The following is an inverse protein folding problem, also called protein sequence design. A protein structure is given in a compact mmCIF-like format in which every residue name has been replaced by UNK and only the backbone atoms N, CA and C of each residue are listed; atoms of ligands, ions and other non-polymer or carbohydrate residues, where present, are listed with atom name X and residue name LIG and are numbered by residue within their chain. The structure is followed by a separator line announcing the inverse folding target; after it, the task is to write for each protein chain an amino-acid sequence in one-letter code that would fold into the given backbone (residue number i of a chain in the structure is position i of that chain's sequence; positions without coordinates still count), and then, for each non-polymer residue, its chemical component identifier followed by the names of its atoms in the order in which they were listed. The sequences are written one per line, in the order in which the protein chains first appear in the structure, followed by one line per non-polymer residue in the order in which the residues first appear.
data_IF_310728306078
#
_entry.id   IF_310728306078
#
_cell.length_a   1.000
_cell.length_b   1.000
_cell.length_c   1.000
_cell.angle_alpha   90.00
_cell.angle_beta   90.00
_cell.angle_gamma   90.00
#
_symmetry.space_group_name_H-M   'P 1'
#
loop_
_entity.id
_entity.type
_entity.pdbx_description
1 polymer ?
#
# COMPACT_ATOMS: atom_id res chain seq x y z
N UNK A 1 0.50 0.35 21.60
CA UNK A 1 -1.20 0.54 21.32
C UNK A 1 -1.44 1.87 20.53
N UNK A 2 -0.89 3.11 21.40
CA UNK A 2 -0.83 4.22 20.21
C UNK A 2 -0.26 4.27 18.90
N UNK A 3 1.18 3.45 18.54
CA UNK A 3 1.03 3.36 17.25
C UNK A 3 0.44 1.99 16.47
N UNK A 4 0.05 1.18 16.98
CA UNK A 4 -1.40 -0.09 16.30
C UNK A 4 -2.32 0.89 15.82
N UNK A 5 -2.41 1.73 16.41
CA UNK A 5 -4.08 3.08 16.52
C UNK A 5 -3.64 3.89 15.15
N UNK A 6 -2.31 4.29 15.18
CA UNK A 6 -2.19 5.50 14.29
C UNK A 6 -1.73 4.64 12.77
N UNK A 7 -1.26 3.77 13.26
CA UNK A 7 -0.84 2.81 11.82
C UNK A 7 -1.80 1.51 11.38
N UNK A 8 -3.05 2.14 11.70
CA UNK A 8 -4.84 0.84 11.42
C UNK A 8 -4.24 1.59 9.98
N UNK A 9 -4.35 0.21 8.84
CA UNK A 9 -5.10 0.73 7.80
C UNK A 9 -6.99 1.05 7.62
N UNK A 10 -6.52 2.17 6.78
CA UNK A 10 -7.61 2.96 6.25
C UNK A 10 -7.57 2.46 4.66
N UNK A 11 -9.41 2.75 4.50
CA UNK A 11 -9.61 2.40 3.34
C UNK A 11 -8.65 3.12 2.19
N UNK A 12 -8.25 3.95 2.71
CA UNK A 12 -7.58 5.45 1.49
C UNK A 12 -6.17 4.86 1.17
N UNK A 13 -5.71 4.16 2.61
CA UNK A 13 -4.14 3.63 2.48
C UNK A 13 -4.14 2.23 1.44
N UNK A 14 -5.52 1.48 1.44
CA UNK A 14 -5.56 0.21 0.89
C UNK A 14 -5.94 0.44 -0.91
N UNK A 15 -6.47 1.59 -1.14
CA UNK A 15 -6.21 2.13 -2.23
C UNK A 15 -5.34 2.30 -3.32
N UNK A 16 -4.31 3.22 -2.08
CA UNK A 16 -2.72 4.15 -2.34
C UNK A 16 -2.23 3.17 -3.11
N UNK A 17 -2.19 1.65 -1.99
CA UNK A 17 -1.39 0.86 -1.89
C UNK A 17 -1.85 -0.20 -3.44
N UNK A 18 -2.88 -0.54 -3.84
CA UNK A 18 -3.15 -1.01 -5.10
C UNK A 18 -2.71 -0.26 -6.02
N UNK A 19 -2.72 1.20 -6.14
CA UNK A 19 -2.53 2.15 -7.24
C UNK A 19 -1.26 1.88 -7.14
N UNK A 20 -0.08 2.28 -6.39
CA UNK A 20 1.01 2.22 -6.34
C UNK A 20 1.32 0.83 -6.63
N UNK A 21 1.15 -0.32 -6.60
CA UNK A 21 1.18 -1.90 -6.85
C UNK A 21 1.14 -1.69 -8.69
N UNK A 22 0.05 -1.01 -9.18
CA UNK A 22 -0.46 -0.88 -10.72
C UNK A 22 0.60 -0.39 -10.93
N UNK A 23 1.51 1.15 -10.32
CA UNK A 23 2.31 1.58 -10.72
C UNK A 23 3.88 1.44 -10.97
N UNK A 24 3.96 1.01 -10.15
CA UNK A 24 5.55 0.00 -9.60
C UNK A 24 5.51 -1.23 -11.04
N UNK A 25 4.37 -2.09 -11.16
CA UNK A 25 4.55 -3.09 -12.19
C UNK A 25 4.56 -2.99 -13.54
N UNK A 26 3.44 -1.75 -13.79
CA UNK A 26 4.10 -1.14 -15.35
C UNK A 26 5.24 -0.56 -15.44
N UNK A 27 5.80 0.21 -14.55
CA UNK A 27 7.28 1.16 -14.53
C UNK A 27 8.14 -0.31 -14.87
N UNK A 28 7.81 -1.20 -13.85
CA UNK A 28 8.75 -2.32 -13.98
C UNK A 28 8.79 -2.86 -15.43
N UNK A 29 7.30 -3.06 -16.16
CA UNK A 29 7.23 -4.18 -17.49
C UNK A 29 7.68 -3.11 -18.44
N UNK A 30 7.69 -1.40 -18.48
CA UNK A 30 8.25 -0.51 -19.46
C UNK A 30 9.56 -0.10 -19.07
N UNK A 31 10.44 -0.44 -18.49
CA UNK A 31 11.45 0.10 -18.03
C UNK A 31 12.68 -0.99 -18.05
N UNK A 32 12.16 -1.78 -17.66
CA UNK A 32 12.44 -2.88 -16.82
C UNK A 32 13.12 -2.97 -15.72
N UNK A 33 13.40 -4.35 -14.98
CA UNK A 33 13.54 -4.56 -13.52
C UNK A 33 14.33 -4.10 -12.88
N UNK A 34 15.48 -3.22 -14.20
CA UNK A 34 16.83 -2.86 -13.42
C UNK A 34 16.45 -1.34 -13.00
N UNK A 35 15.21 -0.80 -13.89
CA UNK A 35 15.18 0.40 -13.86
C UNK A 35 14.60 0.68 -12.30
N UNK A 36 14.04 0.00 -11.51
CA UNK A 36 13.35 0.10 -10.22
C UNK A 36 14.61 0.14 -9.20
N UNK A 37 15.76 0.12 -9.47
CA UNK A 37 16.71 0.76 -8.48
C UNK A 37 16.96 1.41 -8.11
N UNK A 38 16.57 2.84 -8.84
CA UNK A 38 16.69 4.22 -8.45
C UNK A 38 15.33 4.57 -8.07
N UNK A 39 14.31 4.07 -7.94
CA UNK A 39 13.22 4.07 -6.81
C UNK A 39 12.72 3.00 -5.79
N UNK A 40 13.94 2.47 -6.17
CA UNK A 40 13.67 1.49 -4.55
C UNK A 40 14.90 2.06 -3.55
N UNK A 41 15.93 2.47 -3.99
CA UNK A 41 16.73 3.07 -3.32
C UNK A 41 16.44 4.56 -2.14
N UNK A 42 15.61 5.20 -2.95
CA UNK A 42 15.57 5.96 -1.77
C UNK A 42 13.57 6.33 -1.98
N UNK A 43 12.76 5.21 -1.22
CA UNK A 43 11.33 5.27 -1.58
C UNK A 43 10.48 6.55 -0.99
N UNK A 44 11.46 7.45 -0.28
CA UNK A 44 10.76 8.40 0.69
C UNK A 44 10.82 9.78 -0.13
N UNK A 45 11.96 9.99 -1.19
CA UNK A 45 12.35 10.78 -1.82
C UNK A 45 11.78 10.75 -3.13
N UNK A 46 11.15 9.60 -3.76
CA UNK A 46 10.83 9.27 -5.14
C UNK A 46 9.47 9.43 -5.48
N UNK A 47 9.47 9.91 -6.63
CA UNK A 47 8.05 10.65 -7.09
C UNK A 47 6.75 9.88 -6.83
N UNK A 48 7.07 8.53 -7.27
CA UNK A 48 5.69 7.27 -7.28
C UNK A 48 5.31 7.13 -6.08
N UNK A 49 5.97 7.25 -4.79
CA UNK A 49 5.74 7.06 -3.53
C UNK A 49 4.90 8.13 -2.71
N UNK A 50 5.40 9.47 -3.64
CA UNK A 50 5.22 10.57 -2.62
C UNK A 50 3.65 10.91 -3.39
N UNK A 51 3.51 10.19 -4.45
CA UNK A 51 2.19 10.28 -4.86
C UNK A 51 1.23 9.43 -4.15
N UNK A 52 1.78 8.52 -3.42
CA UNK A 52 1.04 7.19 -2.38
C UNK A 52 1.33 7.75 -0.93
N UNK A 53 1.25 8.82 -0.48
CA UNK A 53 1.47 8.97 0.72
C UNK A 53 1.02 8.18 2.09
N UNK A 54 -0.13 7.88 1.93
CA UNK A 54 -0.79 6.93 2.72
C UNK A 54 -0.13 5.61 2.92
N UNK A 55 0.25 5.33 1.99
CA UNK A 55 1.46 3.99 1.75
C UNK A 55 2.67 4.44 2.84
N UNK A 56 3.66 5.35 2.34
CA UNK A 56 4.46 5.59 3.05
C UNK A 56 4.53 6.20 4.73
N UNK A 57 3.47 6.41 4.81
CA UNK A 57 3.36 6.85 6.60
C UNK A 57 3.15 5.40 7.21
N UNK A 58 3.04 4.34 6.47
CA UNK A 58 2.95 2.31 6.81
C UNK A 58 4.32 1.95 6.81
N UNK A 59 5.48 1.84 7.34
CA UNK A 59 6.40 1.14 7.60
C UNK A 59 6.65 -0.29 7.13
N UNK A 60 5.56 -1.07 8.34
CA UNK A 60 5.60 -1.93 7.82
C UNK A 60 4.70 -2.63 6.60
N UNK A 61 4.48 -2.21 5.75
CA UNK A 61 3.70 -2.07 4.23
C UNK A 61 5.08 -1.80 3.12
N UNK A 62 5.62 -0.81 3.51
CA UNK A 62 6.75 0.14 2.73
C UNK A 62 7.84 -1.20 2.62
N UNK A 63 8.46 -1.29 3.64
CA UNK A 63 9.69 -2.01 3.64
C UNK A 63 9.89 -3.33 3.22
N UNK A 64 8.67 -4.17 2.96
CA UNK A 64 8.76 -5.54 2.44
C UNK A 64 8.42 -5.33 0.84
N UNK A 65 7.49 -4.19 0.46
CA UNK A 65 7.69 -4.18 -1.05
C UNK A 65 8.73 -3.57 -0.95
N UNK A 66 9.74 -2.70 -0.92
CA UNK A 66 10.82 -2.10 -1.27
C UNK A 66 11.88 -3.13 -1.24
N UNK A 67 11.87 -4.04 -0.03
CA UNK A 67 12.82 -4.99 -0.30
C UNK A 67 12.79 -6.16 -1.19
N UNK A 68 11.18 -5.95 -1.27
CA UNK A 68 10.85 -7.25 -2.36
C UNK A 68 11.32 -6.88 -4.18
N UNK A 69 10.82 -5.00 -4.49
CA UNK A 69 11.20 -4.55 -5.36
C UNK A 69 12.93 -4.55 -5.69
N UNK A 70 13.71 -4.82 -4.36
CA UNK A 70 15.11 -4.30 -5.06
C UNK A 70 15.86 -5.93 -4.64
N UNK A 71 14.62 -7.57 -4.74
CA UNK A 71 15.80 -8.59 -4.81
C UNK A 71 14.84 -8.93 -6.52
N UNK A 72 13.93 -8.12 -6.87
CA UNK A 72 13.17 -8.16 -8.41
C UNK A 72 15.08 -7.52 -9.08
N UNK A 73 15.19 -6.49 -8.81
CA UNK A 73 16.64 -6.03 -9.45
C UNK A 73 17.77 -6.92 -9.60
N UNK A 74 18.34 -7.69 -8.37
CA UNK A 74 19.02 -8.69 -8.45
C UNK A 74 19.23 -10.00 -8.99
N UNK A 75 17.44 -9.76 -9.82
CA UNK A 75 17.32 -10.62 -11.24
C UNK A 75 16.94 -12.10 -10.16
N UNK A 76 16.65 -12.27 -9.21
CA UNK A 76 15.75 -12.90 -8.41
C UNK A 76 14.33 -13.24 -8.79
N UNK A 77 13.80 -13.89 -9.90
CA UNK A 77 12.65 -14.27 -10.46
C UNK A 77 11.89 -15.51 -9.87
N UNK A 78 12.12 -15.86 -8.97
CA UNK A 78 11.54 -17.40 -8.40
C UNK A 78 10.41 -16.76 -7.22
N UNK A 79 9.17 -16.93 -8.37
CA UNK A 79 7.67 -17.03 -7.49
C UNK A 79 7.90 -17.80 -6.38
N UNK A 80 8.29 -19.30 -6.03
CA UNK A 80 7.99 -19.53 -4.75
C UNK A 80 9.32 -19.25 -3.55
N UNK A 81 10.07 -18.94 -4.02
CA UNK A 81 11.26 -18.26 -2.91
C UNK A 81 11.05 -16.48 -2.88
N UNK A 82 9.81 -15.97 -3.71
CA UNK A 82 9.69 -14.39 -3.50
C UNK A 82 8.60 -14.78 -2.12
N UNK A 83 7.48 -15.72 -2.30
CA UNK A 83 6.73 -16.13 -1.88
C UNK A 83 6.69 -16.34 -0.23
N UNK A 84 7.76 -16.99 -0.09
CA UNK A 84 8.38 -17.68 1.26
C UNK A 84 8.98 -16.59 1.80
N UNK A 85 9.60 -15.34 1.14
CA UNK A 85 10.37 -14.88 1.87
C UNK A 85 9.27 -13.91 2.48
N UNK A 86 8.31 -13.10 1.16
CA UNK A 86 7.05 -12.51 1.49
C UNK A 86 5.94 -12.74 2.74
N UNK A 87 5.97 -14.65 2.72
CA UNK A 87 5.04 -14.85 4.02
C UNK A 87 6.16 -14.93 5.09
N UNK A 88 7.00 -14.99 5.16
CA UNK A 88 7.98 -14.63 6.34
C UNK A 88 7.94 -13.35 7.29
N UNK A 89 7.94 -12.20 6.07
CA UNK A 89 7.16 -11.15 6.64
C UNK A 89 6.50 -10.82 7.47
N UNK A 90 5.16 -11.74 6.67
CA UNK A 90 3.60 -11.34 7.34
C UNK A 90 3.38 -12.33 8.35
N UNK A 91 4.64 -13.28 8.41
CA UNK A 91 4.66 -14.32 10.05
C UNK A 91 5.23 -13.62 10.83
N UNK A 92 6.28 -13.10 10.76
CA UNK A 92 6.94 -11.71 11.73
C UNK A 92 6.03 -10.98 12.26
N UNK A 93 4.92 -9.95 11.53
CA UNK A 93 4.62 -9.00 11.68
C UNK A 93 2.92 -9.49 12.89
N UNK A 94 3.02 -11.10 12.08
CA UNK A 94 1.88 -11.32 13.11
C UNK A 94 2.32 -12.12 14.39
N UNK A 95 3.19 -12.51 14.61
CA UNK A 95 3.76 -12.90 15.99
C UNK A 95 3.90 -11.70 16.68
N UNK A 96 4.78 -10.73 16.08
CA UNK A 96 4.85 -9.36 17.11
C UNK A 96 3.16 -8.73 17.63
N UNK A 97 2.27 -9.04 16.29
CA UNK A 97 0.78 -8.30 16.79
C UNK A 97 -0.02 -9.27 17.60
N UNK A 98 0.84 -10.60 18.03
CA UNK A 98 0.26 -11.58 18.82
C UNK A 98 0.78 -11.42 19.91
N UNK A 99 1.80 -11.34 20.20
CA UNK A 99 2.52 -10.61 21.60
C UNK A 99 1.93 -9.91 22.23
N UNK A 100 1.70 -8.79 21.12
CA UNK A 100 0.79 -7.26 21.97
C UNK A 100 -0.81 -8.23 22.38
N UNK A 101 -1.21 -9.23 21.91
CA UNK A 101 -2.49 -9.33 21.76
C UNK A 101 -2.76 -10.36 23.14
N UNK A 102 -1.25 -11.22 23.15
CA UNK A 102 -1.26 -11.71 24.90
C UNK A 102 -1.01 -10.93 26.06
N UNK A 103 -0.34 -10.09 25.71
CA UNK A 103 0.41 -9.13 26.96
C UNK A 103 -1.13 -8.23 27.11
N UNK A 104 -2.06 -7.89 26.29
CA UNK A 104 -2.99 -7.38 26.52
C UNK A 104 -4.69 -8.09 27.23
N UNK A 105 -4.54 -9.62 26.54
CA UNK A 105 -5.37 -10.78 27.33
C UNK A 105 -5.03 -11.03 29.03
N UNK A 106 -3.57 -11.16 29.28
CA UNK A 106 -3.32 -10.81 30.86
C UNK A 106 -3.23 -9.44 31.62
N UNK A 107 -4.29 -8.51 31.20
CA UNK A 107 -4.36 -7.79 32.49
C UNK A 107 -5.73 -7.87 32.74
N UNK A 108 -6.63 -8.63 32.64
CA UNK A 108 -7.72 -9.34 33.17
C UNK A 108 -7.87 -10.45 34.28
N UNK A 109 -6.61 -11.46 34.13
CA UNK A 109 -6.56 -12.44 35.02
C UNK A 109 -5.51 -11.98 35.82
N UNK A 110 -4.40 -10.65 35.78
CA UNK A 110 -3.78 -10.21 36.47
C UNK A 110 -4.66 -9.08 37.84
N UNK A 111 -5.75 -8.25 37.48
CA UNK A 111 -6.69 -7.73 38.23
C UNK A 111 -7.04 -8.79 38.93
N UNK A 112 -7.93 -10.07 38.86
CA UNK A 112 -8.51 -11.08 39.33
C UNK A 112 -7.53 -11.54 40.48
N UNK A 113 -6.29 -11.74 40.05
CA UNK A 113 -5.46 -12.48 41.00
C UNK A 113 -4.96 -11.21 42.21
N UNK A 114 -5.47 -10.00 41.75
CA UNK A 114 -4.92 -8.87 42.82
C UNK A 114 -6.31 -8.88 43.65
N UNK A 115 -7.23 -8.93 43.24
CA UNK A 115 -8.84 -8.58 44.16
C UNK A 115 -9.03 -9.64 44.75
N UNK A 116 -8.35 -11.37 44.31
CA UNK A 116 -8.40 -12.50 45.58
C UNK A 116 -7.39 -12.24 46.64
N UNK A 117 -5.85 -11.75 46.04
CA UNK A 117 -4.85 -11.36 47.24
C UNK A 117 -5.59 -10.57 48.43
N UNK A 118 -6.74 -9.60 47.56
CA UNK A 118 -7.00 -8.54 48.82
C UNK A 118 -8.30 -9.39 49.62
N UNK A 119 -8.83 -10.19 49.20
CA UNK A 119 -9.82 -10.82 50.18
C UNK A 119 -8.99 -11.61 51.18
N UNK A 120 -8.20 -11.92 50.72
CA UNK A 120 -7.33 -13.07 51.93
C UNK A 120 -6.65 -11.81 52.51
N UNK A 121 -6.22 -10.48 52.31
CA UNK A 121 -5.77 -9.80 53.68
C UNK A 121 -6.61 -9.00 54.35
N UNK A 122 -7.65 -8.43 54.25
CA UNK A 122 -9.21 -8.04 54.55
C UNK A 122 -9.90 -9.17 55.10
N UNK A 123 -10.01 -9.76 54.97
CA UNK A 123 -10.93 -11.02 55.83
C UNK A 123 -12.17 -10.42 55.74
N UNK A 124 -13.21 -11.27 56.78
CA UNK A 124 -14.55 -10.45 56.95
C UNK A 124 -14.88 -9.26 56.99
N UNK A 125 -14.19 -8.50 57.43
CA UNK A 125 -14.51 -7.22 57.92
C UNK A 125 -14.67 -6.46 56.44
N UNK A 126 -13.96 -6.88 55.43
CA UNK A 126 -13.86 -6.09 54.15
C UNK A 126 -14.75 -6.73 52.83
N UNK A 127 -15.62 -7.04 53.12
CA UNK A 127 -16.70 -8.03 52.29
C UNK A 127 -17.49 -6.90 51.28
N UNK A 128 -18.21 -6.33 51.81
CA UNK A 128 -18.89 -5.40 51.27
C UNK A 128 -18.24 -4.36 50.51
N UNK A 129 -16.89 -3.18 50.77
CA UNK A 129 -15.81 -2.93 50.14
C UNK A 129 -15.60 -3.91 49.07
N UNK A 130 -15.09 -4.48 49.16
CA UNK A 130 -14.46 -5.55 47.98
C UNK A 130 -15.70 -6.23 47.15
N UNK A 131 -17.21 -6.53 47.03
CA UNK A 131 -17.82 -6.74 46.88
C UNK A 131 -18.02 -5.32 45.53
N UNK A 132 -17.78 -4.26 46.15
CA UNK A 132 -17.69 -3.03 45.28
C UNK A 132 -16.82 -3.22 44.16
N UNK A 133 -15.63 -3.77 44.76
CA UNK A 133 -14.42 -3.93 43.34
C UNK A 133 -14.52 -5.22 42.66
N UNK A 134 -15.04 -5.88 43.16
CA UNK A 134 -15.85 -7.56 42.50
C UNK A 134 -16.44 -6.96 41.17
N UNK A 135 -17.87 -6.27 41.29
CA UNK A 135 -18.66 -5.23 40.55
C UNK A 135 -17.50 -4.73 39.06
N UNK A 136 -17.61 -3.71 39.76
CA UNK A 136 -15.89 -2.72 38.81
C UNK A 136 -14.83 -3.34 38.70
N UNK A 137 -14.65 -4.43 38.52
CA UNK A 137 -13.56 -5.62 38.20
C UNK A 137 -14.28 -6.41 37.13
N UNK A 138 -15.53 -7.13 37.24
CA UNK A 138 -16.68 -7.88 36.54
C UNK A 138 -16.60 -6.89 35.18
N UNK A 139 -17.26 -5.41 35.34
CA UNK A 139 -17.45 -4.54 34.22
C UNK A 139 -16.26 -4.53 34.00
N UNK A 140 -14.82 -3.84 34.05
CA UNK A 140 -13.96 -4.05 33.71
C UNK A 140 -13.41 -5.21 32.67
N UNK A 141 -13.78 -6.38 33.34
CA UNK A 141 -13.97 -7.95 32.16
C UNK A 141 -14.49 -8.08 31.00
N UNK A 142 -15.48 -6.97 30.60
CA UNK A 142 -16.58 -7.40 29.85
C UNK A 142 -15.72 -6.03 28.54
N UNK A 143 -15.74 -4.55 29.19
CA UNK A 143 -14.96 -4.30 28.26
C UNK A 143 -14.15 -4.49 28.22
N UNK A 144 -12.84 -5.05 28.74
CA UNK A 144 -11.84 -5.69 28.31
C UNK A 144 -11.64 -6.66 27.74
N UNK A 145 -12.71 -7.72 27.42
CA UNK A 145 -13.14 -8.18 26.04
C UNK A 145 -13.91 -7.62 24.83
N UNK A 146 -14.57 -6.79 25.14
CA UNK A 146 -15.55 -5.72 23.88
C UNK A 146 -13.75 -5.03 23.11
N UNK A 147 -13.10 -4.66 24.13
CA UNK A 147 -11.67 -3.79 23.15
C UNK A 147 -11.19 -5.01 22.38
N UNK A 148 -10.79 -6.15 23.08
CA UNK A 148 -9.93 -7.56 22.36
C UNK A 148 -10.27 -7.91 21.09
N UNK A 149 -12.03 -7.83 21.12
CA UNK A 149 -12.65 -7.95 19.76
C UNK A 149 -12.11 -7.01 18.89
N UNK A 150 -12.34 -5.93 19.21
CA UNK A 150 -11.71 -4.59 18.36
C UNK A 150 -10.39 -4.80 18.19
N UNK A 151 -9.86 -4.89 18.70
CA UNK A 151 -8.36 -5.30 18.70
C UNK A 151 -7.32 -6.23 17.46
N UNK A 152 -8.49 -7.37 17.70
CA UNK A 152 -8.02 -8.51 16.99
C UNK A 152 -8.73 -8.08 15.15
N UNK A 153 -9.79 -7.57 15.42
CA UNK A 153 -9.98 -6.86 13.76
C UNK A 153 -9.26 -6.05 13.17
N UNK A 154 -8.63 -5.02 13.94
CA UNK A 154 -7.57 -4.40 13.37
C UNK A 154 -6.46 -5.43 13.11
N UNK A 155 -5.73 -6.22 13.97
CA UNK A 155 -5.14 -7.16 13.86
C UNK A 155 -5.18 -7.94 12.32
N UNK A 156 -6.52 -8.65 11.93
CA UNK A 156 -7.05 -9.15 10.88
C UNK A 156 -6.60 -8.11 9.70
N UNK A 157 -7.45 -6.80 9.67
CA UNK A 157 -7.09 -5.79 8.68
C UNK A 157 -5.76 -5.67 8.45
N UNK A 158 -5.03 -5.84 9.17
CA UNK A 158 -3.79 -5.53 8.78
C UNK A 158 -2.56 -6.39 8.37
N UNK A 159 -3.12 -7.24 8.85
CA UNK A 159 -2.71 -8.70 8.46
C UNK A 159 -2.95 -9.12 6.59
N UNK A 160 -4.40 -8.76 6.52
CA UNK A 160 -5.12 -9.26 5.15
C UNK A 160 -4.64 -7.96 4.24
N UNK A 161 -4.60 -6.54 4.69
CA UNK A 161 -3.35 -5.93 3.56
C UNK A 161 -1.82 -6.26 3.82
N UNK A 162 -1.72 -7.02 3.93
CA UNK A 162 0.25 -7.64 3.84
C UNK A 162 -0.21 -8.67 2.77
N UNK A 163 -1.35 -9.68 3.23
CA UNK A 163 -1.53 -10.75 2.15
C UNK A 163 -2.00 -10.12 0.82
N UNK A 164 -2.99 -8.85 0.52
CA UNK A 164 -3.18 -8.58 -0.46
C UNK A 164 -1.77 -7.42 -1.31
N UNK A 165 -0.94 -7.65 -0.54
CA UNK A 165 0.17 -6.78 -0.99
C UNK A 165 1.01 -8.07 -1.69
N UNK A 166 1.23 -8.96 -1.06
CA UNK A 166 1.70 -10.17 -1.63
C UNK A 166 1.20 -11.05 -2.68
N UNK A 167 -0.07 -11.35 -2.74
CA UNK A 167 -0.91 -11.40 -4.25
C UNK A 167 -0.59 -11.03 -5.17
N UNK A 168 -0.25 -9.50 -4.82
CA UNK A 168 -0.28 -8.41 -5.82
C UNK A 168 1.51 -8.46 -6.28
N UNK A 169 2.37 -8.80 -5.42
CA UNK A 169 3.80 -9.24 -6.04
C UNK A 169 3.77 -10.24 -6.63
N UNK A 170 3.21 -11.42 -6.24
CA UNK A 170 3.30 -12.99 -6.73
C UNK A 170 2.36 -12.93 -8.05
N UNK A 171 1.59 -12.33 -8.31
CA UNK A 171 0.94 -12.15 -9.28
C UNK A 171 1.76 -11.38 -10.78
N UNK A 172 2.36 -10.52 -10.50
CA UNK A 172 3.89 -9.83 -11.01
C UNK A 172 4.46 -10.93 -11.84
N UNK A 173 5.19 -12.00 -10.62
CA UNK A 173 6.11 -12.81 -10.78
C UNK A 173 5.69 -14.14 -12.35
N UNK A 174 4.19 -13.75 -12.18
CA UNK A 174 3.81 -15.18 -12.56
C UNK A 174 3.46 -14.36 -13.93
N UNK A 175 3.75 -12.99 -14.85
CA UNK A 175 3.67 -12.68 -15.80
C UNK A 175 2.26 -11.91 -16.43
N UNK A 176 1.75 -11.61 -15.15
CA UNK A 176 0.11 -10.80 -15.19
C UNK A 176 0.45 -9.53 -15.88
N UNK A 177 -0.81 -9.07 -16.48
CA UNK A 177 -0.90 -7.25 -16.41
C UNK A 177 -1.01 -6.91 -15.24
N UNK A 178 0.15 -5.70 -14.93
CA UNK A 178 -0.08 -4.52 -13.73
C UNK A 178 -1.85 -4.18 -13.41
N UNK A 179 -2.48 -4.15 -14.09
CA UNK A 179 -4.01 -4.28 -13.73
C UNK A 179 -4.60 -5.02 -13.56
N UNK A 180 -4.04 -6.28 -14.10
CA UNK A 180 -4.83 -7.67 -13.09
C UNK A 180 -3.80 -7.79 -12.06
N UNK A 181 -2.77 -7.61 -11.82
CA UNK A 181 -1.83 -7.68 -10.72
C UNK A 181 -2.78 -6.50 -9.31
N UNK A 182 -2.75 -5.94 -9.36
CA UNK A 182 -3.80 -4.57 -8.89
C UNK A 182 -5.55 -5.17 -8.19
N UNK A 183 -6.30 -6.45 -9.79
CA UNK A 183 -7.30 -6.58 -9.22
C UNK A 183 -7.31 -8.16 -8.15
N UNK A 184 -6.00 -8.86 -8.05
CA UNK A 184 -6.09 -10.37 -7.60
C UNK A 184 -5.33 -9.78 -6.13
N UNK A 185 -4.63 -8.56 -5.86
CA UNK A 185 -4.64 -7.83 -4.90
C UNK A 185 -6.00 -7.09 -4.04
N UNK A 186 -6.62 -6.80 -4.50
CA UNK A 186 -8.14 -6.19 -4.31
C UNK A 186 -8.65 -7.80 -4.02
N UNK A 187 -8.54 -8.76 -4.73
CA UNK A 187 -9.75 -9.77 -3.82
C UNK A 187 -9.12 -10.43 -3.11
N UNK A 188 -8.22 -10.23 -2.36
CA UNK A 188 -7.87 -10.76 -0.86
C UNK A 188 -7.91 -9.90 -0.02
N UNK A 189 -7.55 -8.83 0.02
CA UNK A 189 -8.32 -7.38 1.01
C UNK A 189 -9.47 -7.84 1.89
N UNK A 190 -9.79 -7.70 3.21
CA UNK A 190 -10.45 -8.06 4.19
C UNK A 190 -11.70 -6.96 3.28
N UNK A 191 -13.18 -7.53 3.90
CA UNK A 191 -13.89 -7.23 3.20
C UNK A 191 -14.02 -5.47 4.04
N UNK A 192 -13.98 -5.21 4.71
CA UNK A 192 -14.03 -3.80 5.66
C UNK A 192 -13.48 -2.83 4.75
N UNK A 193 -11.71 -2.79 4.03
CA UNK A 193 -10.98 -2.16 3.16
C UNK A 193 -10.91 -2.51 2.03
N UNK A 194 -12.25 -3.60 1.59
CA UNK A 194 -11.69 -3.92 0.04
C UNK A 194 -12.46 -2.50 -0.80
N UNK A 195 -11.99 -2.20 -1.92
CA UNK A 195 -12.95 -1.20 -2.50
C UNK A 195 -13.60 -1.66 -3.44
N UNK A 196 -14.87 -1.23 -3.97
CA UNK A 196 -15.18 -1.67 -5.66
C UNK A 196 -14.47 -1.60 -6.58
N UNK A 197 -14.56 -2.80 -7.56
CA UNK A 197 -14.13 -2.80 -8.49
C UNK A 197 -14.29 -1.23 -9.58
N UNK A 198 -15.61 -1.09 -9.36
CA UNK A 198 -15.53 0.55 -10.32
C UNK A 198 -14.95 1.67 -9.83
N UNK A 199 -14.89 1.59 -8.46
CA UNK A 199 -13.87 2.86 -7.28
C UNK A 199 -12.53 2.22 -7.78
N UNK A 200 -12.21 1.53 -7.74
CA UNK A 200 -10.33 0.73 -8.52
C UNK A 200 -10.27 0.86 -9.78
N UNK A 201 -11.60 0.83 -10.71
CA UNK A 201 -10.76 1.03 -12.14
C UNK A 201 -11.54 2.70 -12.22
N UNK A 202 -12.34 3.53 -11.57
CA UNK A 202 -12.11 4.83 -11.88
C UNK A 202 -10.49 5.41 -11.45
N UNK A 203 -10.31 5.16 -10.19
CA UNK A 203 -9.11 5.37 -9.68
C UNK A 203 -7.93 5.00 -10.63
N UNK A 204 -7.96 3.79 -11.21
CA UNK A 204 -7.21 3.72 -12.38
C UNK A 204 -7.04 4.30 -13.51
N UNK A 205 -7.99 4.56 -13.76
CA UNK A 205 -8.14 5.81 -15.21
C UNK A 205 -7.51 6.98 -14.57
N UNK A 206 -8.19 7.63 -13.51
CA UNK A 206 -7.44 9.00 -13.39
C UNK A 206 -6.17 8.55 -13.38
N UNK A 207 -5.27 8.16 -12.06
CA UNK A 207 -3.64 7.96 -12.21
C UNK A 207 -3.29 7.54 -13.85
N UNK A 208 -3.81 6.25 -14.67
CA UNK A 208 -3.03 6.55 -16.01
C UNK A 208 -2.80 7.92 -16.47
N UNK A 209 -4.03 8.86 -16.74
CA UNK A 209 -3.92 10.13 -17.02
C UNK A 209 -2.32 10.89 -16.57
N UNK A 210 -2.06 10.93 -15.48
CA UNK A 210 -1.07 11.56 -14.41
C UNK A 210 0.48 11.18 -14.99
N UNK A 211 0.50 10.04 -15.64
CA UNK A 211 1.97 9.74 -16.13
C UNK A 211 2.13 10.40 -17.37
N UNK A 212 2.80 11.63 -17.33
CA UNK A 212 2.81 12.73 -19.13
C UNK A 212 4.00 11.93 -19.64
N UNK A 213 4.33 10.73 -19.84
CA UNK A 213 5.40 10.11 -20.40
C UNK A 213 5.50 8.80 -21.89
N UNK A 214 4.27 8.68 -21.66
CA UNK A 214 3.84 7.89 -22.92
C UNK A 214 3.38 8.82 -23.98
N UNK A 215 2.89 9.75 -24.20
CA UNK A 215 2.18 10.47 -25.19
C UNK A 215 3.13 11.75 -25.32
N UNK A 216 4.69 12.10 -24.84
CA UNK A 216 5.13 12.43 -25.45
C UNK A 216 6.58 11.80 -26.12
N UNK A 217 6.46 10.62 -26.31
CA UNK A 217 7.72 9.48 -26.89
C UNK A 217 6.65 9.40 -28.30
N UNK A 218 5.42 8.80 -28.28
CA UNK A 218 4.83 8.81 -29.33
C UNK A 218 4.17 9.72 -30.36
N UNK A 219 4.28 11.58 -30.04
CA UNK A 219 4.22 12.78 -30.53
C UNK A 219 5.27 12.96 -31.13
N UNK A 220 6.65 12.71 -30.50
CA UNK A 220 7.94 13.11 -30.81
C UNK A 220 8.72 12.23 -32.14
N UNK A 221 7.62 11.04 -32.10
CA UNK A 221 8.30 9.86 -32.99
C UNK A 221 7.64 10.27 -34.25
N UNK A 222 6.06 10.69 -34.24
CA UNK A 222 5.15 11.21 -35.15
C UNK A 222 5.84 12.45 -35.41
N UNK A 223 6.02 13.44 -34.51
CA UNK A 223 7.12 14.69 -35.19
C UNK A 223 8.10 14.57 -36.25
N UNK A 224 9.26 13.64 -35.71
CA UNK A 224 10.19 13.44 -36.36
C UNK A 224 10.00 12.71 -37.99
N UNK A 225 9.31 11.75 -37.85
CA UNK A 225 8.23 11.38 -39.03
C UNK A 225 8.21 12.10 -39.85
N UNK A 226 7.17 13.44 -39.78
CA UNK A 226 6.95 14.33 -40.24
C UNK A 226 8.09 15.30 -40.83
N UNK A 227 8.75 15.63 -40.03
CA UNK A 227 10.10 16.25 -40.54
C UNK A 227 11.19 15.80 -41.07
N UNK A 228 10.77 14.45 -40.95
CA UNK A 228 11.87 13.50 -42.20
C UNK A 228 11.24 13.70 -43.59
N UNK A 229 9.65 13.46 -43.84
CA UNK A 229 9.32 13.09 -45.17
C UNK A 229 9.39 14.45 -45.60
N UNK A 230 9.35 15.49 -44.76
CA UNK A 230 9.89 17.04 -45.49
C UNK A 230 11.05 17.29 -46.17
N UNK A 231 12.47 16.48 -45.48
CA UNK A 231 13.38 16.59 -46.02
C UNK A 231 13.67 16.19 -47.50
N UNK A 232 12.74 15.10 -47.55
CA UNK A 232 12.80 14.73 -49.26
C UNK A 232 11.94 15.25 -50.51
N UNK A 233 10.78 16.22 -49.94
CA UNK A 233 10.23 16.85 -51.00
C UNK A 233 10.14 18.28 -50.62
N UNK A 234 11.18 18.72 -51.71
CA UNK A 234 11.60 20.13 -51.61
C UNK A 234 10.27 20.98 -52.39
N UNK A 235 8.84 21.20 -51.81
CA UNK A 235 8.26 22.74 -51.15
C UNK A 235 7.16 22.79 -50.55
N UNK A 236 6.84 24.08 -49.97
CA UNK A 236 5.88 24.36 -49.00
C UNK A 236 4.70 24.76 -49.07
N UNK A 237 3.92 24.05 -49.40
CA UNK A 237 2.54 24.18 -48.73
C UNK A 237 1.31 24.27 -47.74
N UNK A 238 0.83 25.31 -47.38
CA UNK A 238 0.04 25.88 -46.64
C UNK A 238 -0.46 24.97 -45.31
N UNK A 239 -0.51 25.33 -43.87
CA UNK A 239 -0.66 24.82 -43.26
C UNK A 239 -2.03 24.47 -42.33
N UNK A 240 -2.59 23.33 -41.97
CA UNK A 240 -3.22 22.58 -41.25
C UNK A 240 -3.33 23.50 -39.92
N UNK A 241 -4.36 23.50 -39.04
CA UNK A 241 -4.32 23.87 -37.68
C UNK A 241 -4.10 22.89 -36.79
N UNK A 242 -3.95 22.10 -36.60
CA UNK A 242 -3.40 20.93 -36.37
C UNK A 242 -1.77 20.90 -36.08
N UNK A 243 -1.12 21.17 -37.08
CA UNK A 243 0.24 21.69 -37.27
C UNK A 243 0.81 22.85 -36.23
N UNK A 244 0.14 23.85 -36.27
CA UNK A 244 -0.15 24.83 -35.62
C UNK A 244 0.15 24.82 -33.83
N UNK A 245 -1.23 23.90 -33.50
CA UNK A 245 -1.40 23.58 -32.84
C UNK A 245 -0.30 22.16 -31.81
N UNK A 246 0.55 21.36 -32.77
CA UNK A 246 1.71 20.95 -32.61
C UNK A 246 2.78 21.49 -32.47
N UNK A 247 3.11 22.76 -32.89
CA UNK A 247 4.15 23.36 -32.66
C UNK A 247 3.97 24.30 -31.32
N UNK A 248 2.72 24.58 -31.21
CA UNK A 248 2.92 25.57 -29.50
C UNK A 248 3.00 24.40 -28.68
N UNK A 249 2.13 23.32 -28.51
CA UNK A 249 2.92 22.25 -27.71
C UNK A 249 4.36 21.87 -27.61
N UNK A 250 4.83 22.19 -28.69
CA UNK A 250 6.27 21.74 -28.62
C UNK A 250 7.18 23.12 -27.95
N UNK A 251 6.79 24.24 -28.41
CA UNK A 251 7.10 25.35 -27.59
C UNK A 251 6.91 25.64 -26.10
N UNK A 252 5.91 25.26 -26.08
CA UNK A 252 5.49 24.96 -24.31
C UNK A 252 6.10 24.00 -24.00
N UNK A 253 6.48 22.91 -24.04
CA UNK A 253 7.55 22.09 -23.58
C UNK A 253 9.30 22.34 -23.34
N UNK A 254 9.43 22.54 -24.56
CA UNK A 254 10.15 23.59 -24.27
C UNK A 254 10.99 24.74 -23.60
N UNK A 255 9.85 25.61 -22.97
CA UNK A 255 9.45 25.93 -21.78
C UNK A 255 9.91 27.84 -22.72
N UNK A 256 9.71 27.74 -24.32
CA UNK A 256 9.88 28.79 -24.87
C UNK A 256 8.43 29.95 -25.19
N UNK A 257 7.86 29.81 -24.46
CA UNK A 257 6.63 30.66 -24.30
C UNK A 257 6.05 31.00 -23.17
N UNK A 258 6.20 32.09 -22.46
CA UNK A 258 5.76 32.95 -21.29
C UNK A 258 4.70 33.19 -21.69
N UNK A 259 3.56 32.95 -21.03
CA UNK A 259 2.30 33.64 -21.56
C UNK A 259 1.42 33.99 -22.73
#
# INVERSE_FOLDING_TARGET
MRALHREAPTREATLALLLCLNELWAFARDKGDLALEAHVEAPLSDSLFLHHKAVCDLPWLLTPLVDFARRLTLGSNNAKQARRLLQAYRETERRALEQVLRQASLVWPLGLCLWLAGLAVLGEAGITALAWWAASLAAAGVVSGLWRIRLRSIVDQRLGVLDAMIEGCLSYLNGYVPRVCAENARSVLPPALRPSVFDLDEALGAHSTSIPAVGTVAARSKVLDLIGAKADSGEPTVGTTEEADLLALWKRMNGEEKT
#
